data_IF_999829202763
#
_entry.id   IF_999829202763
#
_cell.length_a   1.000
_cell.length_b   1.000
_cell.length_c   1.000
_cell.angle_alpha   90.00
_cell.angle_beta   90.00
_cell.angle_gamma   90.00
#
_symmetry.space_group_name_H-M   'P 1'
#
loop_
_entity.id
_entity.type
_entity.pdbx_description
1 polymer ?
#
# COMPACT_ATOMS: atom_id res chain seq x y z
N UNK A 1 -24.46 -1.58 -16.32
CA UNK A 1 -24.08 -1.51 -14.74
C UNK A 1 -23.10 -0.34 -14.30
N UNK A 2 -22.89 0.21 -13.29
CA UNK A 2 -21.92 0.93 -13.15
C UNK A 2 -20.62 0.82 -12.72
N UNK A 3 -19.68 1.42 -12.61
CA UNK A 3 -18.32 1.35 -12.23
C UNK A 3 -18.53 1.24 -10.78
N UNK A 4 -17.80 0.44 -10.17
CA UNK A 4 -17.88 0.53 -9.10
C UNK A 4 -16.23 0.33 -8.17
N UNK A 5 -15.94 1.55 -7.18
CA UNK A 5 -14.70 1.68 -7.34
C UNK A 5 -14.21 1.29 -5.85
N UNK A 6 -13.22 0.48 -4.93
CA UNK A 6 -12.19 0.78 -5.89
C UNK A 6 -12.34 -0.17 -6.65
N UNK A 7 -11.61 0.00 -8.36
CA UNK A 7 -11.08 -0.98 -9.11
C UNK A 7 -10.13 -2.31 -8.82
N UNK A 8 -10.19 -3.36 -9.29
CA UNK A 8 -9.40 -4.45 -9.04
C UNK A 8 -8.56 -3.95 -10.77
N UNK A 9 -7.66 -4.49 -10.81
CA UNK A 9 -6.59 -4.17 -11.95
C UNK A 9 -7.00 -6.30 -12.14
N UNK A 10 -6.23 -6.18 -13.27
CA UNK A 10 -6.09 -7.47 -13.92
C UNK A 10 -4.57 -8.01 -13.87
N UNK A 11 -4.33 -8.20 -12.31
CA UNK A 11 -3.36 -8.27 -11.70
C UNK A 11 -2.55 -10.01 -12.00
N UNK A 12 -3.69 -11.13 -12.55
CA UNK A 12 -3.49 -12.58 -12.93
C UNK A 12 -2.67 -13.00 -14.31
N UNK A 13 -1.78 -13.80 -13.67
CA UNK A 13 -0.70 -14.50 -14.69
C UNK A 13 -0.13 -13.97 -15.96
N UNK A 14 -0.83 -13.05 -16.57
CA UNK A 14 -0.64 -12.30 -18.04
C UNK A 14 -0.48 -10.84 -18.23
N UNK A 15 -0.52 -10.37 -16.59
CA UNK A 15 -0.27 -8.77 -16.96
C UNK A 15 0.31 -8.34 -16.12
N UNK A 16 1.25 -9.08 -15.21
CA UNK A 16 2.39 -8.72 -14.23
C UNK A 16 3.26 -7.60 -14.77
N UNK A 17 3.88 -6.01 -13.39
CA UNK A 17 4.22 -5.41 -14.44
C UNK A 17 6.11 -5.84 -14.60
N UNK A 18 6.56 -5.68 -16.10
CA UNK A 18 8.22 -5.21 -15.61
C UNK A 18 8.67 -4.59 -14.83
N UNK A 19 8.08 -3.24 -14.36
CA UNK A 19 8.92 -2.25 -13.48
C UNK A 19 7.74 -1.83 -12.50
N UNK A 20 8.43 -1.85 -11.48
CA UNK A 20 7.38 -1.37 -10.51
C UNK A 20 8.08 -0.83 -9.52
N UNK A 21 7.96 0.75 -9.08
CA UNK A 21 8.77 1.71 -8.53
C UNK A 21 8.00 2.37 -7.60
N UNK A 22 7.63 1.31 -6.22
CA UNK A 22 6.80 2.21 -4.99
C UNK A 22 7.93 3.05 -4.12
N UNK A 23 7.47 4.15 -3.72
CA UNK A 23 7.93 5.15 -3.14
C UNK A 23 7.39 5.37 -1.65
N UNK A 24 7.72 6.01 -0.73
CA UNK A 24 7.10 6.68 0.22
C UNK A 24 7.32 8.09 0.18
N UNK A 25 6.31 8.73 0.32
CA UNK A 25 6.48 10.12 0.54
C UNK A 25 6.53 10.73 1.99
N UNK A 26 7.36 11.87 2.32
CA UNK A 26 7.27 11.82 3.80
C UNK A 26 7.02 13.82 3.26
N UNK A 27 6.63 14.27 4.68
CA UNK A 27 6.72 15.86 4.73
C UNK A 27 7.47 16.41 5.99
N UNK A 28 8.90 16.65 5.16
CA UNK A 28 9.87 17.51 6.35
C UNK A 28 10.17 18.08 6.27
N UNK A 29 10.23 18.91 7.35
CA UNK A 29 11.09 20.68 7.36
C UNK A 29 12.09 20.35 7.20
N UNK A 30 13.24 21.11 7.07
CA UNK A 30 14.66 21.32 7.91
C UNK A 30 15.12 22.64 7.54
N UNK A 31 15.65 23.08 8.29
CA UNK A 31 16.09 24.57 8.60
C UNK A 31 18.07 24.09 9.05
N UNK A 32 19.04 25.10 8.61
CA UNK A 32 20.27 24.82 8.64
C UNK A 32 20.78 26.21 9.02
N UNK A 33 21.44 26.39 10.28
CA UNK A 33 21.72 27.66 10.56
C UNK A 33 23.18 27.83 9.72
N UNK A 34 23.39 29.36 8.98
CA UNK A 34 24.58 29.50 8.04
C UNK A 34 25.44 29.77 8.95
N UNK A 35 25.68 29.85 10.27
CA UNK A 35 26.93 30.06 10.93
C UNK A 35 27.72 28.93 11.50
N UNK A 36 26.61 28.10 12.28
CA UNK A 36 27.40 27.00 13.06
C UNK A 36 26.95 25.40 12.05
N UNK A 37 26.35 25.66 11.40
CA UNK A 37 25.97 24.20 10.22
C UNK A 37 25.17 23.32 11.09
N UNK A 38 24.69 23.94 12.23
CA UNK A 38 23.23 22.67 13.22
C UNK A 38 22.14 22.71 12.44
N UNK A 39 21.14 21.46 12.05
CA UNK A 39 20.10 21.42 11.69
C UNK A 39 19.33 21.43 12.54
N UNK A 40 17.98 21.81 12.50
CA UNK A 40 16.82 21.12 13.09
C UNK A 40 15.99 20.74 11.84
N UNK A 41 15.25 19.45 12.04
CA UNK A 41 14.08 18.99 11.28
C UNK A 41 12.43 18.76 12.23
N UNK A 42 12.03 19.30 11.23
CA UNK A 42 10.43 19.10 11.49
C UNK A 42 9.68 17.87 10.97
N UNK A 43 9.60 16.42 10.96
CA UNK A 43 8.38 16.00 10.59
C UNK A 43 7.05 16.21 11.05
N UNK A 44 6.30 16.45 9.52
CA UNK A 44 4.86 16.44 9.94
C UNK A 44 4.39 15.29 9.24
N UNK A 45 2.62 15.08 9.73
CA UNK A 45 2.21 13.91 9.86
C UNK A 45 2.02 13.39 8.48
N UNK A 46 2.10 14.06 6.86
CA UNK A 46 1.61 14.08 5.76
C UNK A 46 3.40 12.62 5.41
N UNK A 47 2.83 11.20 5.21
CA UNK A 47 3.29 10.15 4.47
C UNK A 47 2.35 9.59 3.36
N UNK A 48 2.86 8.91 2.94
CA UNK A 48 2.01 8.21 1.63
C UNK A 48 2.50 7.72 0.88
N UNK A 49 2.05 6.62 0.35
CA UNK A 49 2.60 5.66 -0.76
C UNK A 49 2.28 6.51 -2.27
N UNK A 50 3.58 6.39 -2.85
CA UNK A 50 3.18 6.50 -4.68
C UNK A 50 4.32 5.39 -5.13
N UNK A 51 3.24 4.99 -6.44
CA UNK A 51 3.95 4.16 -7.04
C UNK A 51 4.11 4.49 -8.83
N UNK A 52 5.04 4.08 -9.52
CA UNK A 52 5.17 4.02 -10.98
C UNK A 52 5.15 2.77 -11.64
N UNK A 53 4.07 2.71 -12.60
CA UNK A 53 3.90 1.24 -13.25
C UNK A 53 4.42 0.78 -14.59
N UNK A 54 5.24 -0.08 -15.16
CA UNK A 54 5.39 -0.43 -16.14
C UNK A 54 4.52 -1.53 -16.54
N UNK A 55 4.19 -1.46 -17.44
CA UNK A 55 3.49 -3.19 -17.86
C UNK A 55 4.84 -3.92 -19.44
N UNK A 56 4.59 -4.99 -19.23
CA UNK A 56 5.44 -5.47 -20.46
C UNK A 56 4.47 -5.17 -21.33
N UNK A 57 5.00 -5.18 -22.65
CA UNK A 57 4.66 -5.25 -23.90
C UNK A 57 3.69 -6.29 -24.38
N UNK A 58 2.74 -5.68 -24.44
CA UNK A 58 1.13 -7.27 -24.15
C UNK A 58 0.34 -7.03 -25.69
N UNK A 59 0.18 -8.24 -26.27
CA UNK A 59 -0.77 -8.03 -27.37
C UNK A 59 -1.88 -7.48 -27.00
N UNK A 60 -2.91 -7.15 -28.10
CA UNK A 60 -3.74 -6.47 -28.39
C UNK A 60 -5.09 -7.17 -27.11
N UNK A 61 -5.36 -8.14 -26.96
CA UNK A 61 -6.23 -9.08 -25.90
C UNK A 61 -6.33 -8.58 -24.28
N UNK A 62 -4.98 -8.53 -24.40
CA UNK A 62 -4.85 -8.59 -22.85
C UNK A 62 -4.74 -6.57 -22.89
N UNK A 63 -4.00 -5.98 -23.46
CA UNK A 63 -3.46 -4.65 -23.19
C UNK A 63 -4.58 -4.03 -23.08
N UNK A 64 -6.26 -4.22 -23.80
CA UNK A 64 -7.16 -3.58 -24.06
C UNK A 64 -7.80 -4.21 -22.34
N UNK A 65 -7.75 -4.74 -21.78
CA UNK A 65 -8.41 -5.50 -20.64
C UNK A 65 -7.71 -3.67 -19.41
N UNK A 66 -6.56 -3.70 -20.01
CA UNK A 66 -5.85 -2.76 -18.83
C UNK A 66 -6.48 -1.47 -19.22
N UNK A 67 -6.24 -0.67 -20.79
CA UNK A 67 -6.29 0.30 -21.19
C UNK A 67 -8.00 0.53 -20.58
N UNK A 68 -8.78 -0.67 -20.43
CA UNK A 68 -10.03 -0.31 -20.22
C UNK A 68 -10.28 -0.02 -18.78
N UNK A 69 -10.07 -0.74 -17.70
CA UNK A 69 -9.82 -0.51 -16.51
C UNK A 69 -8.83 0.96 -15.96
N UNK A 70 -7.98 1.06 -17.04
CA UNK A 70 -7.34 2.86 -16.71
C UNK A 70 -8.07 3.44 -16.95
N UNK A 71 -9.28 3.75 -18.32
CA UNK A 71 -10.04 4.42 -19.04
C UNK A 71 -11.73 4.53 -17.95
N UNK A 72 -11.39 3.60 -17.18
CA UNK A 72 -12.68 3.47 -16.09
C UNK A 72 -12.35 4.27 -14.83
N UNK A 73 -11.17 4.41 -14.85
CA UNK A 73 -10.62 5.25 -13.56
C UNK A 73 -10.99 6.85 -13.59
N UNK A 74 -11.36 7.32 -14.71
CA UNK A 74 -12.21 8.42 -15.09
C UNK A 74 -10.63 9.68 -14.54
N UNK A 75 -9.40 9.67 -15.05
CA UNK A 75 -8.02 10.32 -14.14
C UNK A 75 -8.15 9.94 -12.95
N UNK A 76 -8.36 11.33 -12.30
CA UNK A 76 -8.08 11.27 -10.52
C UNK A 76 -9.21 10.95 -10.07
N UNK A 77 -10.15 10.61 -10.54
CA UNK A 77 -11.71 10.42 -9.83
C UNK A 77 -11.71 8.97 -9.45
N UNK A 78 -11.12 8.06 -10.06
CA UNK A 78 -11.47 6.92 -9.31
C UNK A 78 -10.38 6.30 -8.57
N UNK A 79 -10.74 5.14 -7.89
CA UNK A 79 -9.75 4.77 -7.47
C UNK A 79 -9.95 3.30 -7.23
N UNK A 80 -8.20 2.51 -7.31
CA UNK A 80 -7.90 1.13 -7.52
C UNK A 80 -7.50 0.41 -6.19
N UNK A 81 -7.51 -0.78 -6.21
CA UNK A 81 -6.54 -1.96 -5.14
C UNK A 81 -5.13 -1.71 -5.87
N UNK A 82 -4.03 -1.65 -5.15
CA UNK A 82 -2.84 -1.72 -5.50
C UNK A 82 -1.92 -2.42 -4.41
N UNK A 83 -1.32 -3.68 -4.32
CA UNK A 83 -0.19 -3.70 -3.71
C UNK A 83 1.37 -3.60 -4.44
N UNK A 84 2.48 -3.99 -4.03
CA UNK A 84 3.55 -4.29 -4.03
C UNK A 84 3.68 -6.02 -5.36
N UNK A 85 3.52 -5.68 -6.02
CA UNK A 85 3.72 -7.14 -7.18
C UNK A 85 4.87 -7.98 -6.48
N UNK A 86 6.14 -7.63 -5.94
CA UNK A 86 6.75 -8.42 -5.42
C UNK A 86 6.59 -8.75 -3.99
N UNK A 87 6.38 -7.74 -3.21
CA UNK A 87 5.81 -8.19 -1.87
C UNK A 87 4.38 -8.70 -1.43
N UNK A 88 4.02 -9.78 -2.52
CA UNK A 88 3.04 -10.44 -2.00
C UNK A 88 2.58 -11.47 -0.80
N UNK A 89 3.77 -12.01 -1.13
CA UNK A 89 3.83 -13.01 0.30
C UNK A 89 4.92 -12.44 1.02
N UNK A 90 4.59 -12.37 2.42
CA UNK A 90 5.45 -11.90 3.57
C UNK A 90 6.71 -13.34 3.45
N UNK A 91 8.34 -12.64 3.74
CA UNK A 91 9.17 -13.42 3.82
C UNK A 91 9.27 -13.74 5.47
N UNK A 92 8.29 -13.78 6.40
CA UNK A 92 8.17 -14.19 7.98
C UNK A 92 7.51 -15.51 8.19
N UNK A 93 7.28 -16.15 9.08
CA UNK A 93 6.66 -17.30 9.05
C UNK A 93 4.98 -17.12 8.76
N UNK A 94 4.38 -16.19 9.05
CA UNK A 94 3.16 -15.83 8.29
C UNK A 94 2.95 -15.99 6.76
N UNK A 95 4.20 -16.55 6.26
CA UNK A 95 3.63 -16.82 4.73
C UNK A 95 3.13 -18.24 4.74
N UNK A 96 3.23 -18.89 5.83
CA UNK A 96 2.27 -20.64 5.27
C UNK A 96 1.64 -20.53 7.08
N UNK A 97 1.64 -19.63 8.09
CA UNK A 97 1.17 -19.91 9.17
C UNK A 97 0.92 -18.56 9.86
N UNK A 98 -0.05 -17.85 9.29
CA UNK A 98 -0.61 -16.61 9.45
C UNK A 98 -1.37 -16.39 10.65
N UNK A 99 -1.66 -17.38 10.74
CA UNK A 99 -3.32 -17.68 11.73
C UNK A 99 -4.09 -16.53 11.29
N UNK A 100 -4.71 -15.99 12.30
CA UNK A 100 -5.93 -15.09 11.81
C UNK A 100 -6.02 -13.34 12.40
N UNK A 101 -4.78 -12.57 12.36
CA UNK A 101 -4.23 -11.46 12.40
C UNK A 101 -5.15 -10.59 12.72
N UNK A 102 -5.61 -9.84 14.12
CA UNK A 102 -6.56 -8.87 14.21
C UNK A 102 -5.83 -7.28 15.12
N UNK A 103 -6.49 -6.55 14.64
CA UNK A 103 -5.70 -5.27 15.83
C UNK A 103 -6.32 -6.12 17.03
N UNK A 104 -5.59 -5.59 17.76
CA UNK A 104 -5.48 -5.82 19.63
C UNK A 104 -5.65 -4.32 20.08
N UNK A 105 -6.90 -4.01 20.40
CA UNK A 105 -7.30 -2.96 21.30
C UNK A 105 -7.20 -1.85 20.37
N UNK A 106 -8.13 -0.99 20.25
CA UNK A 106 -8.75 0.55 20.02
C UNK A 106 -7.63 1.62 20.34
N UNK A 107 -8.08 2.53 19.56
CA UNK A 107 -7.29 3.64 19.98
C UNK A 107 -5.36 3.90 19.43
N UNK A 108 -5.36 2.92 18.46
CA UNK A 108 -3.64 3.09 18.47
C UNK A 108 -3.50 3.99 17.40
N UNK A 109 -1.91 4.44 17.54
CA UNK A 109 -2.16 5.62 16.64
C UNK A 109 -0.14 5.33 16.64
N UNK A 110 0.29 6.56 15.22
CA UNK A 110 1.82 6.26 15.64
C UNK A 110 2.09 5.45 14.75
N UNK A 111 3.59 4.72 14.70
CA UNK A 111 4.11 3.61 14.02
C UNK A 111 4.02 2.76 14.33
N UNK A 112 3.27 2.36 15.59
CA UNK A 112 3.09 1.13 16.04
C UNK A 112 1.81 0.43 16.22
N UNK A 113 1.79 -0.68 15.73
CA UNK A 113 0.60 -1.95 15.23
C UNK A 113 0.41 -2.56 16.31
N UNK A 114 -0.20 -3.13 17.35
CA UNK A 114 -0.28 -4.26 18.48
C UNK A 114 -1.44 -5.12 17.68
N UNK A 115 -0.94 -6.22 17.78
CA UNK A 115 -1.91 -7.42 17.32
C UNK A 115 -2.24 -8.76 18.20
N UNK A 116 -3.56 -9.51 17.52
CA UNK A 116 -3.29 -10.06 18.23
C UNK A 116 -3.56 -11.47 16.86
N UNK A 117 -4.21 -13.26 17.70
CA UNK A 117 -5.00 -13.64 16.65
C UNK A 117 -4.25 -14.33 15.63
N UNK A 118 -2.57 -13.80 15.64
CA UNK A 118 -1.54 -14.63 14.92
C UNK A 118 -1.05 -15.98 15.77
N UNK A 119 -0.46 -16.78 14.77
CA UNK A 119 -0.11 -18.22 15.30
C UNK A 119 1.10 -17.91 15.88
N UNK A 120 0.70 -18.36 17.55
CA UNK A 120 1.58 -17.98 19.06
C UNK A 120 2.97 -18.79 18.12
N UNK A 121 4.11 -18.10 19.41
CA UNK A 121 4.94 -18.64 19.12
C UNK A 121 6.25 -18.76 18.20
N UNK A 122 6.07 -17.85 17.21
CA UNK A 122 6.29 -17.77 15.78
C UNK A 122 7.77 -16.67 16.28
N UNK A 123 8.96 -17.01 15.95
CA UNK A 123 9.98 -16.04 15.56
C UNK A 123 10.51 -15.97 14.32
N UNK A 124 10.24 -14.48 13.66
CA UNK A 124 10.19 -14.00 12.66
C UNK A 124 9.19 -14.07 11.63
N UNK A 125 7.91 -13.81 12.49
CA UNK A 125 6.23 -13.87 12.72
C UNK A 125 5.78 -13.15 10.79
N UNK A 126 6.97 -11.65 10.82
CA UNK A 126 6.94 -11.02 10.25
C UNK A 126 8.06 -9.83 10.41
N UNK A 127 8.48 -9.89 8.62
CA UNK A 127 10.15 -9.39 8.64
C UNK A 127 9.99 -8.21 8.16
N UNK A 128 11.19 -6.98 8.62
CA UNK A 128 11.75 -5.91 8.04
C UNK A 128 11.14 -5.66 6.24
N UNK A 129 10.61 -5.25 5.92
CA UNK A 129 10.09 -5.37 4.15
C UNK A 129 8.78 -6.23 3.74
N UNK A 130 8.34 -6.45 4.86
CA UNK A 130 6.82 -7.29 4.78
C UNK A 130 5.31 -6.15 4.79
N UNK A 131 4.93 -6.29 4.22
CA UNK A 131 3.50 -5.68 3.83
C UNK A 131 2.17 -6.50 4.64
N UNK A 132 1.51 -5.78 5.16
CA UNK A 132 0.68 -5.79 5.84
C UNK A 132 -0.65 -4.54 5.60
N UNK A 133 -1.76 -5.26 5.40
CA UNK A 133 -3.35 -3.90 4.88
C UNK A 133 -4.55 -4.11 6.41
N UNK A 134 -4.91 -2.92 6.21
CA UNK A 134 -5.69 -2.76 7.05
C UNK A 134 -6.97 -2.49 6.37
N UNK A 135 -7.87 -3.29 7.30
CA UNK A 135 -9.57 -2.55 6.37
C UNK A 135 -9.37 -3.04 5.14
N UNK A 136 -11.19 -2.93 4.40
CA UNK A 136 -11.17 -3.82 2.68
C UNK A 136 -11.57 -2.67 2.20
N UNK A 137 -11.66 -2.93 0.53
CA UNK A 137 -11.92 -1.94 0.16
C UNK A 137 -12.05 -0.70 0.10
N UNK A 138 -12.56 0.43 -0.07
CA UNK A 138 -12.11 1.74 -0.03
C UNK A 138 -11.34 2.38 1.60
N UNK A 139 -11.63 1.90 2.47
CA UNK A 139 -10.85 1.98 3.54
C UNK A 139 -9.12 0.78 3.92
N UNK A 140 -8.80 0.04 2.56
CA UNK A 140 -7.54 -0.66 2.98
C UNK A 140 -6.61 0.46 2.73
N UNK A 141 -5.86 0.03 3.79
CA UNK A 141 -4.53 1.05 4.19
C UNK A 141 -3.15 -0.08 4.06
N UNK A 142 -1.71 0.24 2.89
CA UNK A 142 -1.17 -0.21 3.18
C UNK A 142 0.06 0.44 3.85
N UNK A 143 0.41 -0.65 4.87
CA UNK A 143 1.91 -0.75 6.04
C UNK A 143 2.61 -1.38 5.53
N UNK A 144 3.95 -1.11 5.54
CA UNK A 144 5.28 -1.57 5.83
C UNK A 144 5.80 -1.93 6.97
N UNK A 145 6.38 -3.26 7.20
CA UNK A 145 6.70 -3.59 8.95
C UNK A 145 8.21 -3.37 8.20
N UNK A 146 9.04 -2.45 9.19
CA UNK A 146 10.01 -2.27 9.37
C UNK A 146 11.28 -2.31 10.27
N UNK A 147 10.72 -3.29 10.91
CA UNK A 147 11.62 -3.76 11.85
C UNK A 147 10.75 -5.72 12.29
N UNK A 148 12.05 -6.51 12.28
CA UNK A 148 11.27 -7.99 12.40
C UNK A 148 10.50 -8.22 13.99
N UNK A 149 9.29 -8.97 13.67
CA UNK A 149 8.12 -9.17 14.86
C UNK A 149 8.35 -10.57 14.96
N UNK A 150 7.98 -10.94 16.14
CA UNK A 150 8.12 -12.58 16.82
C UNK A 150 6.55 -12.26 17.37
N UNK A 151 5.84 -13.58 17.42
CA UNK A 151 4.69 -13.66 18.44
C UNK A 151 4.98 -14.20 19.78
N UNK A 152 3.89 -13.78 20.76
CA UNK A 152 4.16 -14.22 21.86
C UNK A 152 3.28 -15.64 22.06
N UNK A 153 3.25 -16.30 22.93
CA UNK A 153 2.67 -17.33 23.48
C UNK A 153 1.43 -17.87 23.04
N UNK A 154 0.59 -16.58 23.27
CA UNK A 154 -0.83 -15.91 22.84
C UNK A 154 -1.20 -15.72 21.56
N UNK A 155 -0.20 -15.67 20.78
CA UNK A 155 -0.03 -15.27 19.23
C UNK A 155 -0.34 -13.41 18.98
N UNK A 156 0.14 -12.50 20.28
CA UNK A 156 0.30 -11.35 19.85
C UNK A 156 1.52 -10.75 19.57
N UNK A 157 1.41 -10.01 18.95
CA UNK A 157 2.99 -8.91 18.56
C UNK A 157 2.72 -7.84 18.35
N UNK A 158 3.68 -6.90 18.36
CA UNK A 158 4.03 -5.65 18.04
C UNK A 158 4.68 -5.39 17.13
N UNK A 159 3.88 -4.54 16.28
CA UNK A 159 4.71 -4.36 14.62
C UNK A 159 5.58 -2.84 15.10
N UNK A 160 6.42 -2.67 14.35
CA UNK A 160 6.72 -1.08 13.89
C UNK A 160 6.24 -0.92 12.15
N UNK A 161 5.60 0.13 12.21
CA UNK A 161 4.92 0.20 10.80
C UNK A 161 5.26 1.32 10.14
N UNK A 162 5.25 1.70 8.61
CA UNK A 162 5.34 2.77 7.69
C UNK A 162 4.11 2.91 6.90
N UNK A 163 3.42 3.74 6.21
CA UNK A 163 3.44 4.95 6.87
C UNK A 163 2.97 4.97 8.44
N UNK A 164 2.75 5.84 8.98
CA UNK A 164 2.09 6.22 10.45
C UNK A 164 0.52 5.49 10.40
N UNK A 165 -0.19 5.19 11.60
CA UNK A 165 -1.84 4.92 11.33
C UNK A 165 -2.42 6.50 11.38
N UNK A 166 -2.58 6.95 10.80
CA UNK A 166 -3.32 8.30 9.86
C UNK A 166 -5.12 8.03 11.24
N UNK A 167 -5.51 7.26 11.32
CA UNK A 167 -6.75 7.14 11.55
C UNK A 167 -6.50 5.69 12.70
N UNK A 168 -6.97 5.68 13.92
CA UNK A 168 -6.88 4.76 14.73
C UNK A 168 -7.65 3.48 13.90
N UNK A 169 -6.92 2.09 13.81
CA UNK A 169 -8.01 1.11 13.69
C UNK A 169 -9.29 0.79 14.91
N UNK A 170 -10.02 0.41 14.26
CA UNK A 170 -11.11 -0.51 15.57
C UNK A 170 -10.42 -1.53 15.89
N UNK A 171 -10.70 -2.17 17.21
CA UNK A 171 -10.55 -3.32 18.05
C UNK A 171 -10.66 -4.65 17.00
N UNK A 172 -10.33 -5.58 16.92
CA UNK A 172 -10.69 -7.05 16.09
C UNK A 172 -10.66 -6.64 14.48
N UNK A 173 -10.33 -5.15 13.86
CA UNK A 173 -10.01 -5.26 13.13
C UNK A 173 -9.30 -6.11 11.55
N UNK A 174 -9.54 -6.75 10.89
CA UNK A 174 -8.35 -8.04 10.50
C UNK A 174 -7.59 -7.30 9.54
N UNK A 175 -6.43 -8.12 9.72
CA UNK A 175 -5.37 -7.44 9.09
C UNK A 175 -4.84 -8.82 7.92
N UNK A 176 -4.64 -8.47 6.90
CA UNK A 176 -4.08 -9.24 5.83
C UNK A 176 -2.58 -9.29 5.53
N UNK A 177 -2.05 -10.29 5.52
CA UNK A 177 -0.68 -10.22 5.49
C UNK A 177 -0.63 -11.03 4.25
N UNK A 178 -1.24 -11.32 3.41
CA UNK A 178 -0.56 -12.14 2.12
C UNK A 178 -1.65 -10.87 0.72
N UNK A 179 -0.81 -10.50 -0.21
CA UNK A 179 -1.36 -10.32 -1.11
C UNK A 179 -2.30 -8.65 -0.99
N UNK A 180 -1.51 -8.16 0.08
CA UNK A 180 -1.92 -6.77 0.91
C UNK A 180 -2.05 -6.03 -0.41
N UNK A 181 -2.84 -4.94 -0.03
CA UNK A 181 -3.83 -3.49 -1.16
C UNK A 181 -3.49 -2.43 -0.22
N UNK A 182 -3.31 -1.32 -0.87
CA UNK A 182 -4.28 0.01 -0.56
C UNK A 182 -4.87 0.35 -1.59
N UNK A 183 -5.76 1.72 -1.60
CA UNK A 183 -6.16 2.25 -2.12
C UNK A 183 -5.44 3.18 -2.80
N UNK A 184 -5.53 3.46 -4.28
CA UNK A 184 -4.47 4.26 -4.80
C UNK A 184 -5.55 5.12 -5.98
N UNK A 185 -5.14 5.93 -6.33
CA UNK A 185 -5.81 6.92 -7.52
C UNK A 185 -4.68 7.44 -8.73
N UNK A 186 -4.63 7.39 -10.07
CA UNK A 186 -4.10 8.02 -11.10
C UNK A 186 -3.28 9.43 -10.52
N UNK A 187 -2.16 10.00 -10.97
CA UNK A 187 -1.86 10.90 -10.36
C UNK A 187 -2.24 12.42 -12.13
N UNK A 188 -2.58 11.43 -12.79
CA UNK A 188 -3.26 12.32 -13.92
C UNK A 188 -4.13 12.35 -14.64
N UNK A 189 -4.51 12.91 -14.78
CA UNK A 189 -6.54 13.09 -15.93
C UNK A 189 -6.27 12.54 -16.85
N UNK A 190 -4.75 12.58 -17.49
CA UNK A 190 -4.40 11.78 -19.10
C UNK A 190 -4.41 10.13 -18.78
N UNK A 191 -5.04 9.24 -19.83
CA UNK A 191 -4.38 7.95 -19.92
C UNK A 191 -3.88 8.21 -21.35
N UNK A 192 -2.55 7.53 -20.83
CA UNK A 192 -2.01 6.82 -22.22
C UNK A 192 -1.32 5.60 -22.75
N UNK A 193 -1.70 5.32 -23.71
CA UNK A 193 -0.97 4.03 -23.76
C UNK A 193 -0.47 3.89 -25.97
N UNK A 194 0.51 3.67 -26.08
CA UNK A 194 1.36 3.38 -27.12
C UNK A 194 1.26 2.02 -28.16
N UNK A 195 0.43 2.03 -29.17
CA UNK A 195 0.57 0.80 -29.88
C UNK A 195 1.11 0.77 -31.35
N UNK A 196 2.24 -0.05 -31.40
CA UNK A 196 2.91 -0.55 -32.57
C UNK A 196 1.51 -1.24 -33.65
N UNK A 197 2.58 -1.17 -35.16
CA UNK A 197 2.02 -1.59 -36.29
C UNK A 197 2.02 -3.30 -35.83
N UNK A 198 2.60 -3.88 -34.78
CA UNK A 198 2.61 -5.14 -34.96
C UNK A 198 1.54 -5.29 -33.72
N UNK A 199 0.85 -4.28 -33.09
CA UNK A 199 -0.17 -4.66 -32.11
C UNK A 199 0.16 -4.92 -30.93
N UNK A 200 1.55 -4.46 -30.47
CA UNK A 200 2.04 -4.72 -29.19
C UNK A 200 1.84 -3.49 -28.53
N UNK A 201 1.42 -3.26 -27.43
CA UNK A 201 1.33 -2.11 -26.52
C UNK A 201 1.97 -1.79 -25.14
N UNK A 202 2.62 -0.98 -25.41
CA UNK A 202 3.21 0.21 -23.76
C UNK A 202 2.36 0.38 -23.04
N UNK A 203 2.35 0.34 -21.71
CA UNK A 203 1.67 1.06 -20.67
C UNK A 203 2.05 1.66 -19.22
N UNK A 204 2.27 2.64 -19.32
CA UNK A 204 2.94 3.09 -17.86
C UNK A 204 2.21 4.17 -17.59
N UNK A 205 1.86 4.19 -16.17
CA UNK A 205 0.78 4.63 -15.38
C UNK A 205 1.44 5.07 -14.04
N UNK A 206 1.28 6.44 -13.12
CA UNK A 206 1.47 6.62 -12.10
C UNK A 206 0.40 7.06 -11.15
N UNK A 207 0.59 6.35 -9.85
CA UNK A 207 -0.26 6.67 -8.81
C UNK A 207 -0.47 6.80 -7.37
N UNK A 208 -0.72 7.46 -7.02
CA UNK A 208 -0.84 7.93 -5.85
C UNK A 208 -1.85 7.13 -4.43
N UNK A 209 -1.88 6.80 -3.15
CA UNK A 209 -2.28 6.46 -2.42
C UNK A 209 -3.43 7.77 -2.32
N UNK A 210 -4.63 6.70 -2.02
CA UNK A 210 -6.18 8.00 -1.95
C UNK A 210 -6.13 7.97 -0.28
N UNK A 211 -6.00 9.85 0.06
CA UNK A 211 -6.23 10.09 1.10
C UNK A 211 -7.63 10.65 1.05
N UNK A 212 -8.58 10.23 1.91
CA UNK A 212 -9.19 10.94 2.44
C UNK A 212 -9.60 12.40 3.41
N UNK A 213 -10.30 13.18 3.01
CA UNK A 213 -10.56 13.91 3.72
C UNK A 213 -10.69 13.83 5.01
N UNK A 214 -11.50 12.91 5.56
CA UNK A 214 -11.49 12.84 6.96
C UNK A 214 -10.08 12.36 7.49
N UNK A 215 -9.23 11.79 6.57
CA UNK A 215 -7.71 11.45 7.57
C UNK A 215 -6.83 12.54 7.50
N UNK A 216 -7.01 13.84 6.75
CA UNK A 216 -6.01 14.95 6.86
C UNK A 216 -6.36 15.95 7.99
N UNK A 217 -7.72 15.44 8.56
CA UNK A 217 -8.15 16.57 9.88
C UNK A 217 -7.27 15.88 10.86
N UNK A 218 -6.28 16.70 11.32
CA UNK A 218 -6.26 16.17 13.28
C UNK A 218 -7.47 16.73 13.80
N UNK A 219 -7.75 15.65 14.84
CA UNK A 219 -8.37 16.10 16.14
C UNK A 219 -8.04 17.29 16.81
N UNK A 220 -8.49 18.34 16.54
CA UNK A 220 -8.23 19.70 17.56
C UNK A 220 -9.10 18.88 18.57
#
# INVERSE_FOLDING_TARGET
MAITYPISLPTDALGQPTNTTFRIRRVVGQSMSPFTGEQQTFRHQGEWWEAEITLPPMKHALAREWVAKLVAMRGVFGTMLLGDFDGKTPRGTASSSAGTPLVNGASQSGNTLIIDGATASQTGYLKAGDYIQLGTGLSSRLHMVVEDADTDGSGNATLSIEPALRTSPSDDLAITVSNTKGVFRLVTNETEWDANSVSVYGITFAVTEYLSCAEILPQL
#
